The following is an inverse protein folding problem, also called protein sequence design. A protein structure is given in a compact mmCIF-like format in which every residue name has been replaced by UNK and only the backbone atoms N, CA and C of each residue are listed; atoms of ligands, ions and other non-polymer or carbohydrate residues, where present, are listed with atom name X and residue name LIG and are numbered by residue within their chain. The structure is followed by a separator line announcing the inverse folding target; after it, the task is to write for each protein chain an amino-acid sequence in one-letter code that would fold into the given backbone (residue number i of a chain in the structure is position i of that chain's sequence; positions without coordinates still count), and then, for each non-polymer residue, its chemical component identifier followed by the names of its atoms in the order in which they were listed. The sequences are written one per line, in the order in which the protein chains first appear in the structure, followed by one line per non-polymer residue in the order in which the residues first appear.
data_IF_341233072931
#
_entry.id   IF_341233072931
#
_cell.length_a   1.000
_cell.length_b   1.000
_cell.length_c   1.000
_cell.angle_alpha   90.00
_cell.angle_beta   90.00
_cell.angle_gamma   90.00
#
_symmetry.space_group_name_H-M   'P 1'
#
loop_
_entity.id
_entity.type
_entity.pdbx_description
1 polymer ?
#
# COMPACT_ATOMS: atom_id res chain seq x y z
N UNK A 1 -7.54 -33.73 -8.64
CA UNK A 1 -7.67 -32.05 -8.65
C UNK A 1 -6.56 -31.42 -8.40
N UNK A 2 -5.12 -32.23 -7.78
CA UNK A 2 -3.61 -31.25 -7.91
C UNK A 2 -3.33 -30.50 -9.00
N UNK A 3 -3.61 -30.60 -10.03
CA UNK A 3 -3.48 -29.94 -11.18
C UNK A 3 -4.00 -28.04 -11.15
N UNK A 4 -5.05 -28.53 -11.35
CA UNK A 4 -5.68 -26.87 -11.12
C UNK A 4 -4.94 -26.28 -9.90
N UNK A 5 -4.57 -26.34 -8.58
CA UNK A 5 -4.48 -25.74 -7.49
C UNK A 5 -2.73 -25.58 -7.39
N UNK A 6 -2.17 -26.58 -8.20
CA UNK A 6 -0.83 -26.07 -8.54
C UNK A 6 -0.14 -25.36 -9.92
N UNK A 7 -1.49 -24.75 -10.15
CA UNK A 7 -1.18 -24.36 -11.79
C UNK A 7 -1.97 -22.53 -11.06
N UNK A 8 -3.02 -22.47 -10.06
CA UNK A 8 -2.96 -21.02 -9.49
C UNK A 8 -1.71 -20.84 -8.69
N UNK A 9 -1.32 -21.77 -7.59
CA UNK A 9 -0.17 -21.29 -7.37
C UNK A 9 1.17 -20.36 -7.87
N UNK A 10 1.27 -21.07 -9.33
CA UNK A 10 2.32 -20.32 -10.14
C UNK A 10 1.89 -19.14 -10.75
N UNK A 11 0.74 -18.98 -10.50
CA UNK A 11 -0.34 -17.38 -11.28
C UNK A 11 0.08 -16.68 -9.93
N UNK A 12 -0.03 -17.18 -8.62
CA UNK A 12 -0.10 -16.12 -7.24
C UNK A 12 1.00 -15.69 -7.01
N UNK A 13 2.10 -16.76 -7.22
CA UNK A 13 3.41 -15.92 -6.88
C UNK A 13 3.98 -14.80 -7.15
N UNK A 14 4.18 -14.55 -8.56
CA UNK A 14 4.53 -13.07 -9.09
C UNK A 14 3.69 -12.16 -8.73
N UNK A 15 1.99 -12.02 -8.66
CA UNK A 15 1.25 -11.18 -8.52
C UNK A 15 1.35 -10.93 -6.66
N UNK A 16 1.74 -11.49 -5.80
CA UNK A 16 1.90 -11.51 -5.03
C UNK A 16 3.25 -10.63 -5.01
N UNK A 17 4.27 -10.53 -5.13
CA UNK A 17 5.32 -9.74 -5.33
C UNK A 17 5.27 -8.63 -5.91
N UNK A 18 4.83 -8.20 -7.09
CA UNK A 18 4.46 -6.88 -7.72
C UNK A 18 3.62 -5.87 -6.34
N UNK A 19 2.72 -7.13 -5.64
CA UNK A 19 1.49 -6.03 -4.87
C UNK A 19 2.67 -5.61 -3.87
N UNK A 20 3.66 -6.65 -3.10
CA UNK A 20 4.07 -6.32 -2.15
C UNK A 20 5.05 -5.06 -2.08
N UNK A 21 6.12 -4.92 -4.08
CA UNK A 21 6.49 -3.84 -4.09
C UNK A 21 5.42 -2.44 -4.64
N UNK A 22 4.41 -2.67 -4.55
CA UNK A 22 3.04 -1.49 -5.13
C UNK A 22 2.78 -0.94 -3.60
N UNK A 23 2.69 -1.47 -3.19
CA UNK A 23 2.33 -1.58 -1.23
C UNK A 23 3.80 -0.66 -0.61
N UNK A 24 4.92 -1.14 -0.59
CA UNK A 24 6.52 -0.35 -0.19
C UNK A 24 6.41 1.08 -1.13
N UNK A 25 6.17 1.09 -2.54
CA UNK A 25 6.66 2.14 -3.34
C UNK A 25 5.28 2.99 -2.73
N UNK A 26 3.92 2.61 -2.54
CA UNK A 26 2.53 3.85 -2.37
C UNK A 26 2.91 3.99 -0.54
N UNK A 27 3.35 3.61 0.51
CA UNK A 27 3.64 4.16 1.84
C UNK A 27 4.93 5.14 1.57
N UNK A 28 6.15 4.64 0.63
CA UNK A 28 7.00 5.69 1.33
C UNK A 28 6.84 7.16 0.27
N UNK A 29 5.33 7.13 -0.65
CA UNK A 29 5.46 7.95 -1.57
C UNK A 29 4.18 8.76 0.18
N UNK A 30 3.25 8.01 0.80
CA UNK A 30 2.25 8.48 2.14
C UNK A 30 3.36 8.99 3.27
N UNK A 31 4.41 8.63 3.04
CA UNK A 31 5.40 9.51 4.16
C UNK A 31 6.07 10.68 3.74
N UNK A 32 6.99 10.58 2.64
CA UNK A 32 6.72 12.02 1.42
C UNK A 32 5.70 13.13 1.72
N UNK A 33 4.58 12.86 0.70
CA UNK A 33 3.22 13.40 1.15
C UNK A 33 3.14 14.61 3.04
N UNK A 34 2.88 13.22 3.76
CA UNK A 34 2.88 13.80 5.06
C UNK A 34 3.82 14.83 5.65
N UNK A 35 5.31 14.25 4.97
CA UNK A 35 6.34 15.23 5.85
C UNK A 35 6.32 16.34 5.11
N UNK A 36 6.15 16.75 3.57
CA UNK A 36 5.80 17.98 2.69
C UNK A 36 4.86 18.89 3.45
N UNK A 37 3.93 18.04 3.84
CA UNK A 37 2.75 18.31 4.70
C UNK A 37 3.14 19.59 5.91
N UNK A 38 4.17 18.69 6.73
CA UNK A 38 5.03 19.62 7.93
C UNK A 38 5.69 20.68 7.63
N UNK A 39 6.41 20.57 6.61
CA UNK A 39 7.15 21.72 6.70
C UNK A 39 6.22 22.86 5.46
N UNK A 40 5.60 22.43 5.35
CA UNK A 40 4.39 23.60 4.49
C UNK A 40 3.48 24.19 5.89
N UNK A 41 3.59 23.71 6.59
CA UNK A 41 2.97 24.15 7.79
C UNK A 41 3.44 24.65 8.72
N UNK A 42 4.82 24.29 9.01
CA UNK A 42 5.51 25.13 9.67
C UNK A 42 6.60 26.30 9.42
N UNK A 43 7.25 26.04 8.05
CA UNK A 43 8.09 26.83 7.61
C UNK A 43 7.09 27.91 6.41
N UNK A 44 6.28 27.75 5.83
CA UNK A 44 5.43 28.71 5.34
C UNK A 44 3.98 29.37 5.49
N UNK A 45 3.58 28.45 6.72
CA UNK A 45 2.86 28.69 7.47
C UNK A 45 1.28 28.85 6.98
N UNK A 46 1.00 28.24 5.38
CA UNK A 46 0.05 28.21 4.63
C UNK A 46 -0.54 26.89 4.41
N UNK A 47 -1.15 25.97 5.12
CA UNK A 47 -1.59 24.52 4.93
C UNK A 47 -2.02 24.25 3.30
N UNK A 48 -1.11 23.77 2.74
CA UNK A 48 -1.44 23.42 1.22
C UNK A 48 -2.75 22.45 1.61
N UNK A 49 -4.01 22.48 0.71
CA UNK A 49 -4.84 21.51 1.15
C UNK A 49 -5.24 20.67 0.37
N UNK A 50 -4.59 20.73 -0.91
CA UNK A 50 -4.56 19.41 -1.80
C UNK A 50 -3.77 18.46 -1.14
N UNK A 51 -2.71 18.63 -0.73
CA UNK A 51 -1.96 17.87 0.33
C UNK A 51 -2.75 16.48 1.34
N UNK A 52 -3.77 17.14 1.73
CA UNK A 52 -4.30 16.55 2.52
C UNK A 52 -5.65 15.06 2.02
N UNK A 53 -5.69 15.41 0.88
CA UNK A 53 -7.00 15.26 0.07
C UNK A 53 -5.66 13.46 -0.67
N UNK A 54 -4.75 14.02 -1.14
CA UNK A 54 -4.11 13.36 -1.67
C UNK A 54 -3.51 11.99 -0.54
N UNK A 55 -3.14 12.68 0.42
CA UNK A 55 -2.42 11.37 1.68
C UNK A 55 -3.71 10.65 2.22
N UNK A 56 -5.24 11.20 2.44
CA UNK A 56 -6.13 10.28 1.87
C UNK A 56 -6.82 9.24 1.30
N UNK A 57 -6.45 9.91 0.12
CA UNK A 57 -6.55 8.88 -1.53
C UNK A 57 -5.31 7.53 -1.49
N UNK A 58 -4.09 7.91 -0.90
CA UNK A 58 -3.23 7.22 -0.87
C UNK A 58 -3.29 6.15 0.48
N UNK A 59 -3.48 6.70 1.54
CA UNK A 59 -3.98 5.68 2.75
C UNK A 59 -5.14 4.81 2.68
N UNK A 60 -6.07 5.16 1.65
CA UNK A 60 -6.99 4.01 1.52
C UNK A 60 -6.55 2.95 0.19
N UNK A 61 -5.78 3.39 -0.69
CA UNK A 61 -5.51 2.37 -1.80
C UNK A 61 -4.28 1.50 -1.13
N UNK A 62 -3.41 2.11 0.07
CA UNK A 62 -2.73 1.21 0.68
C UNK A 62 -3.19 0.24 1.92
N UNK A 63 -3.83 0.62 2.79
CA UNK A 63 -5.13 -0.36 3.66
C UNK A 63 -5.72 -1.58 2.41
N UNK A 64 -6.33 -1.14 1.43
CA UNK A 64 -6.99 -2.08 0.28
C UNK A 64 -6.12 -3.05 -0.08
N UNK A 65 -4.67 -2.88 0.04
CA UNK A 65 -3.77 -3.62 -1.04
C UNK A 65 -2.95 -4.50 0.26
N UNK A 66 -2.77 -3.92 1.49
CA UNK A 66 -2.09 -4.36 2.72
C UNK A 66 -3.61 -5.56 2.96
N UNK A 67 -4.35 -4.94 3.45
CA UNK A 67 -5.41 -6.12 3.50
C UNK A 67 -4.97 -7.44 2.83
N UNK A 68 -5.11 -7.58 1.87
CA UNK A 68 -5.11 -8.95 0.77
C UNK A 68 -3.79 -9.55 1.24
N UNK A 69 -2.42 -9.26 1.70
CA UNK A 69 -1.56 -9.33 1.86
C UNK A 69 -1.38 -10.00 3.59
N UNK A 70 -2.11 -9.28 4.31
CA UNK A 70 -2.56 -9.92 5.89
C UNK A 70 -3.71 -10.94 6.18
N UNK A 71 -4.45 -11.35 4.94
CA UNK A 71 -5.28 -12.34 4.88
C UNK A 71 -4.12 -13.24 4.53
N UNK A 72 -3.64 -13.34 3.55
CA UNK A 72 -2.78 -14.47 3.15
C UNK A 72 -1.76 -14.99 3.92
N UNK A 73 -0.81 -14.12 4.90
CA UNK A 73 -0.26 -14.20 5.77
C UNK A 73 -0.76 -14.76 7.14
N UNK A 74 -1.76 -14.85 7.56
CA UNK A 74 -2.79 -15.47 8.38
C UNK A 74 -3.55 -16.39 8.13
N UNK A 75 -3.58 -17.62 6.73
CA UNK A 75 -3.44 -18.47 6.53
C UNK A 75 -2.37 -19.64 6.52
N UNK A 76 -1.16 -19.18 6.97
CA UNK A 76 -0.25 -19.67 6.89
C UNK A 76 0.04 -19.94 9.06
N UNK A 77 -0.20 -19.52 9.29
CA UNK A 77 -0.35 -19.41 10.54
C UNK A 77 -1.84 -20.28 11.62
N UNK A 78 -2.80 -20.81 10.94
CA UNK A 78 -4.19 -21.31 11.42
C UNK A 78 -3.89 -23.21 10.70
#
# INVERSE_FOLDING_TARGET
MKWIENSLESWMVPVRKINYHLIIFLFSIQVLVVFSQVIWRFVFNDPFPWSEELARYLQVWIILLTSTVCIQKSKHLA
#
